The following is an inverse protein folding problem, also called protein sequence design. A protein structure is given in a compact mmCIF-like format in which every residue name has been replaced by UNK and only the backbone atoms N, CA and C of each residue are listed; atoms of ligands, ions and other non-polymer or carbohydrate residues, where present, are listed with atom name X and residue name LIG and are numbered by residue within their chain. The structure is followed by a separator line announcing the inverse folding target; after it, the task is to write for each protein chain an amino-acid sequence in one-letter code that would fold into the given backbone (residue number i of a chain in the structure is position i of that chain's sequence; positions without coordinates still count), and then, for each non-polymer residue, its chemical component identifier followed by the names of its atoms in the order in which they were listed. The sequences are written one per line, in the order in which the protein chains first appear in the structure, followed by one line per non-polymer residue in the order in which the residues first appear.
data_IF_499553726548
#
_entry.id   IF_499553726548
#
_cell.length_a   1.000
_cell.length_b   1.000
_cell.length_c   1.000
_cell.angle_alpha   90.00
_cell.angle_beta   90.00
_cell.angle_gamma   90.00
#
_symmetry.space_group_name_H-M   'P 1'
#
loop_
_entity.id
_entity.type
_entity.pdbx_description
1 polymer ?
#
# COMPACT_ATOMS: atom_id res chain seq x y z
N UNK A 1 -17.83 -4.55 -6.20
CA UNK A 1 -16.38 -5.05 -5.19
C UNK A 1 -15.46 -4.29 -5.58
N UNK A 2 -14.80 -3.69 -4.31
CA UNK A 2 -13.54 -2.55 -5.01
C UNK A 2 -12.12 -3.39 -3.90
N UNK A 3 -10.81 -3.39 -4.29
CA UNK A 3 -9.88 -4.27 -3.87
C UNK A 3 -8.79 -2.77 -3.83
N UNK A 4 -8.03 -3.39 -3.03
CA UNK A 4 -7.47 -1.69 -2.43
C UNK A 4 -5.92 -2.69 -2.82
N UNK A 5 -4.81 -2.01 -2.93
CA UNK A 5 -3.39 -2.16 -2.99
C UNK A 5 -2.81 -1.52 -2.24
N UNK A 6 -1.86 -1.50 -0.97
CA UNK A 6 -0.80 -0.41 -0.77
C UNK A 6 0.11 -1.44 0.20
N UNK A 7 1.39 -0.81 0.37
CA UNK A 7 2.60 -1.79 1.39
C UNK A 7 1.26 -0.84 2.80
N UNK A 8 2.24 -2.14 3.84
CA UNK A 8 2.40 -1.60 5.29
C UNK A 8 3.09 -0.56 5.74
N UNK A 9 4.58 -0.27 5.48
CA UNK A 9 5.11 1.04 5.50
C UNK A 9 6.25 1.58 4.35
N UNK A 10 6.93 2.92 4.14
CA UNK A 10 7.32 3.01 2.91
C UNK A 10 8.99 2.08 2.85
N UNK A 11 8.94 1.32 3.66
CA UNK A 11 10.23 0.75 4.30
C UNK A 11 11.72 1.09 3.89
N UNK A 12 11.85 2.61 4.30
CA UNK A 12 12.95 3.34 4.63
C UNK A 12 13.02 3.93 2.89
N UNK A 13 11.91 4.00 1.81
CA UNK A 13 12.01 4.27 1.08
C UNK A 13 12.12 5.75 1.05
N UNK A 14 13.38 6.39 -0.07
CA UNK A 14 13.54 7.91 0.26
C UNK A 14 12.60 8.37 -1.06
N UNK A 15 11.89 8.70 -0.84
CA UNK A 15 11.33 10.24 -1.45
C UNK A 15 11.19 11.36 -1.06
N UNK A 16 11.11 12.34 -1.85
CA UNK A 16 11.76 13.61 -2.05
C UNK A 16 10.14 14.78 -1.38
N UNK A 17 9.25 14.14 -1.37
CA UNK A 17 7.94 14.73 -0.75
C UNK A 17 7.82 14.80 0.56
N UNK A 18 7.88 13.05 1.03
CA UNK A 18 7.40 12.65 2.69
C UNK A 18 7.90 11.23 2.24
N UNK A 19 8.64 11.49 3.59
CA UNK A 19 9.29 9.55 3.72
C UNK A 19 8.53 8.61 3.65
N UNK A 20 7.14 9.01 4.04
CA UNK A 20 5.87 7.84 4.74
C UNK A 20 5.11 7.70 3.05
N UNK A 21 5.34 8.28 2.25
CA UNK A 21 4.60 8.51 0.92
C UNK A 21 5.06 6.74 0.54
N UNK A 22 3.76 6.46 0.07
CA UNK A 22 3.50 4.79 0.04
C UNK A 22 2.94 4.67 -1.45
N UNK A 23 2.75 3.92 -2.36
CA UNK A 23 2.09 3.45 -3.12
C UNK A 23 0.64 2.70 -2.78
N UNK A 24 -0.41 3.91 -3.71
CA UNK A 24 -1.92 3.21 -3.16
C UNK A 24 -2.94 3.15 -4.84
N UNK A 25 -3.60 1.76 -4.76
CA UNK A 25 -4.12 0.99 -5.79
C UNK A 25 -5.47 0.88 -5.77
N UNK A 26 -6.48 1.38 -6.34
CA UNK A 26 -7.61 1.27 -6.09
C UNK A 26 -8.26 0.53 -7.11
N UNK A 27 -9.03 -1.09 -7.30
CA UNK A 27 -9.57 -1.79 -8.34
C UNK A 27 -10.77 -1.91 -8.44
N UNK A 28 -11.57 -1.43 -8.57
CA UNK A 28 -13.20 -1.56 -9.27
C UNK A 28 -13.73 -1.36 -10.62
N UNK A 29 -14.59 -1.66 -11.06
CA UNK A 29 -15.57 -1.53 -12.33
C UNK A 29 -16.25 -0.01 -11.63
N UNK A 30 -16.25 0.43 -10.66
CA UNK A 30 -16.76 1.53 -10.03
C UNK A 30 -15.12 2.59 -10.41
N UNK A 31 -13.75 2.09 -10.36
CA UNK A 31 -12.93 2.84 -10.03
C UNK A 31 -12.35 3.96 -11.59
N UNK A 32 -11.91 4.81 -11.48
CA UNK A 32 -11.41 5.72 -12.47
C UNK A 32 -10.74 5.39 -13.27
N UNK A 33 -10.78 4.84 -13.69
CA UNK A 33 -9.26 4.23 -15.60
C UNK A 33 -8.27 5.25 -15.59
N UNK A 34 -7.42 5.39 -15.81
CA UNK A 34 -6.36 6.21 -16.08
C UNK A 34 -6.04 7.10 -15.22
N UNK A 35 -6.14 6.79 -13.61
CA UNK A 35 -6.72 8.43 -13.05
C UNK A 35 -5.89 8.29 -11.51
N UNK A 36 -4.86 9.40 -11.76
CA UNK A 36 -3.71 9.63 -10.55
C UNK A 36 -4.67 10.49 -9.81
N UNK A 37 -5.42 10.41 -8.51
CA UNK A 37 -6.04 10.78 -7.22
C UNK A 37 -4.78 11.47 -6.66
N UNK A 38 -4.97 13.09 -6.28
CA UNK A 38 -3.95 13.98 -6.25
C UNK A 38 -4.26 14.37 -4.37
N UNK A 39 -5.64 13.74 -3.98
CA UNK A 39 -5.87 14.22 -2.02
C UNK A 39 -4.94 13.58 -1.22
N UNK A 40 -4.25 14.19 -0.49
CA UNK A 40 -3.32 13.45 0.70
C UNK A 40 -4.85 12.85 1.19
N UNK A 41 -3.89 11.35 1.36
CA UNK A 41 -4.63 10.29 1.96
C UNK A 41 -3.48 9.52 2.68
N UNK A 42 -4.38 8.52 3.96
CA UNK A 42 -3.13 7.69 4.25
C UNK A 42 -4.07 6.80 4.56
N UNK A 43 -3.24 5.72 5.89
CA UNK A 43 -4.08 4.19 6.24
C UNK A 43 -5.66 4.63 6.79
N UNK A 44 -6.05 5.88 7.96
CA UNK A 44 -7.41 6.40 7.79
C UNK A 44 -8.12 6.87 7.18
N UNK A 45 -7.79 7.43 5.61
CA UNK A 45 -8.40 7.63 4.35
C UNK A 45 -9.49 6.52 4.17
N UNK A 46 -7.93 5.36 4.11
CA UNK A 46 -8.28 4.24 3.50
C UNK A 46 -9.38 3.29 4.04
N UNK A 47 -9.30 2.75 5.14
CA UNK A 47 -10.14 2.97 6.60
C UNK A 47 -11.55 3.21 6.24
N UNK A 48 -12.02 4.83 6.59
CA UNK A 48 -12.56 5.63 6.09
C UNK A 48 -13.34 5.39 4.91
N UNK A 49 -12.55 4.89 3.89
CA UNK A 49 -13.47 4.60 2.55
C UNK A 49 -14.05 3.21 2.77
N UNK A 50 -13.37 2.06 3.13
CA UNK A 50 -13.40 0.67 3.52
C UNK A 50 -15.09 0.58 4.29
N UNK A 51 -14.77 1.49 5.21
CA UNK A 51 -16.42 1.81 6.29
C UNK A 51 -17.58 2.18 5.50
N UNK A 52 -17.47 2.99 4.88
CA UNK A 52 -18.15 3.98 3.70
C UNK A 52 -19.03 2.73 2.79
N UNK A 53 -18.24 1.91 2.26
CA UNK A 53 -18.34 1.15 0.81
C UNK A 53 -19.61 -0.41 1.97
N UNK A 54 -18.97 -0.18 2.68
CA UNK A 54 -19.40 -1.02 3.87
C UNK A 54 -21.00 -0.68 4.56
N UNK A 55 -21.03 0.85 4.40
CA UNK A 55 -21.94 1.22 5.25
C UNK A 55 -21.94 1.36 6.47
N UNK A 56 -20.46 1.34 7.77
CA UNK A 56 -20.14 1.07 8.41
C UNK A 56 -19.38 2.47 9.02
N UNK A 57 -19.98 2.98 10.58
CA UNK A 57 -19.92 4.50 10.56
C UNK A 57 -18.49 4.20 10.94
N UNK A 58 -17.56 5.52 11.29
CA UNK A 58 -15.71 5.33 11.84
C UNK A 58 -15.77 4.82 13.15
N UNK A 59 -14.55 4.20 13.17
CA UNK A 59 -14.40 3.47 14.42
C UNK A 59 -13.91 4.46 15.34
N UNK A 60 -13.02 5.59 14.92
CA UNK A 60 -12.84 6.66 15.75
C UNK A 60 -12.62 7.97 15.68
N UNK A 61 -11.74 8.73 16.24
CA UNK A 61 -12.16 10.32 15.60
C UNK A 61 -10.95 10.59 14.24
N UNK A 62 -9.75 9.70 14.04
CA UNK A 62 -9.03 9.81 12.95
C UNK A 62 -9.36 9.08 11.48
N UNK A 63 -10.26 7.98 11.52
CA UNK A 63 -10.65 7.92 10.33
C UNK A 63 -12.19 8.56 10.23
N UNK A 64 -12.60 9.16 10.92
CA UNK A 64 -13.95 10.23 10.63
C UNK A 64 -13.28 11.67 10.38
N UNK A 65 -12.04 12.18 10.78
CA UNK A 65 -11.36 13.33 9.88
C UNK A 65 -10.35 13.30 8.94
N UNK A 66 -10.34 11.80 8.57
CA UNK A 66 -9.55 11.48 7.27
C UNK A 66 -10.10 12.24 6.16
N UNK A 67 -9.07 12.36 4.92
CA UNK A 67 -9.48 12.58 3.83
C UNK A 67 -9.84 11.10 3.07
N UNK A 68 -10.67 11.08 2.57
CA UNK A 68 -11.44 9.45 2.15
C UNK A 68 -10.44 9.50 0.16
N UNK A 69 -11.08 7.83 -0.29
CA UNK A 69 -10.27 7.68 -1.64
C UNK A 69 -11.67 8.36 -2.46
N UNK A 70 -12.77 8.86 -2.68
CA UNK A 70 -13.76 8.77 -3.51
C UNK A 70 -13.90 9.35 -4.53
N UNK A 71 -12.82 10.49 -4.23
CA UNK A 71 -12.10 10.73 -6.06
C UNK A 71 -12.09 9.46 -6.92
N UNK A 72 -11.32 8.77 -6.38
CA UNK A 72 -10.96 7.02 -7.28
C UNK A 72 -11.85 6.66 -7.70
N UNK A 73 -13.07 7.02 -7.67
CA UNK A 73 -14.26 6.86 -7.57
C UNK A 73 -15.26 7.33 -8.40
N UNK A 74 -16.29 6.94 -9.31
CA UNK A 74 -17.86 7.03 -10.52
C UNK A 74 -18.70 6.29 -10.14
N UNK A 75 -19.69 6.89 -10.28
CA UNK A 75 -21.38 6.25 -9.80
C UNK A 75 -21.24 5.13 -11.46
N UNK A 76 -20.91 5.12 -12.42
CA UNK A 76 -20.81 4.94 -13.48
C UNK A 76 -19.93 3.52 -13.61
N UNK A 77 -20.13 2.22 -13.71
CA UNK A 77 -19.36 1.30 -13.95
C UNK A 77 -18.86 1.18 -15.11
N UNK A 78 -17.56 0.57 -15.25
CA UNK A 78 -16.91 -0.16 -16.43
C UNK A 78 -16.47 -1.35 -16.27
N UNK A 79 -16.57 -2.29 -16.52
CA UNK A 79 -16.95 -3.58 -16.50
C UNK A 79 -15.85 -4.41 -17.54
N UNK A 80 -14.99 -3.78 -18.38
CA UNK A 80 -14.16 -3.93 -19.50
C UNK A 80 -13.01 -4.72 -18.59
N UNK A 81 -12.63 -6.07 -19.00
CA UNK A 81 -11.42 -6.92 -18.17
C UNK A 81 -9.69 -5.81 -18.56
N UNK A 82 -9.17 -6.20 -17.27
CA UNK A 82 -7.83 -6.19 -17.33
C UNK A 82 -7.33 -7.41 -18.37
N UNK A 83 -6.34 -6.81 -19.22
CA UNK A 83 -5.43 -7.61 -19.95
C UNK A 83 -4.06 -7.79 -18.83
N UNK A 84 -3.54 -8.91 -18.01
CA UNK A 84 -2.55 -9.30 -17.99
C UNK A 84 -1.20 -9.16 -18.32
N UNK A 85 -0.50 -8.00 -17.27
CA UNK A 85 1.12 -7.52 -18.56
C UNK A 85 1.83 -8.37 -17.59
N UNK A 86 2.99 -9.13 -18.36
CA UNK A 86 3.95 -9.97 -17.61
C UNK A 86 5.26 -8.27 -16.82
N UNK A 87 5.24 -8.76 -15.90
CA UNK A 87 6.04 -8.25 -14.94
C UNK A 87 7.02 -7.42 -15.54
N UNK A 88 7.31 -6.45 -15.53
CA UNK A 88 8.96 -5.67 -15.80
C UNK A 88 9.88 -6.32 -14.95
N UNK A 89 11.25 -6.59 -15.90
CA UNK A 89 12.47 -7.57 -15.67
C UNK A 89 13.40 -6.38 -15.42
N UNK A 90 13.17 -5.00 -15.16
CA UNK A 90 13.82 -4.14 -14.99
C UNK A 90 13.18 -3.39 -13.36
N UNK A 91 12.31 -3.85 -12.90
CA UNK A 91 11.57 -3.66 -11.68
C UNK A 91 11.55 -4.81 -10.67
N UNK A 92 11.17 -6.10 -11.25
CA UNK A 92 11.03 -7.30 -11.03
C UNK A 92 11.39 -8.52 -11.59
N UNK A 93 12.60 -9.23 -10.71
CA UNK A 93 12.84 -10.35 -11.57
C UNK A 93 12.91 -11.94 -10.85
N UNK A 94 11.59 -12.32 -11.83
CA UNK A 94 11.04 -13.52 -10.92
C UNK A 94 11.62 -14.58 -10.28
N UNK A 95 12.61 -15.19 -11.12
CA UNK A 95 13.83 -15.36 -11.14
C UNK A 95 14.66 -15.44 -9.98
N UNK A 96 14.65 -14.37 -9.19
CA UNK A 96 15.46 -13.63 -8.19
C UNK A 96 14.73 -13.60 -6.72
N UNK A 97 13.24 -14.02 -7.08
CA UNK A 97 12.26 -14.29 -5.47
C UNK A 97 13.10 -14.99 -4.74
N UNK A 98 13.07 -14.89 -3.80
CA UNK A 98 13.27 -15.53 -2.64
C UNK A 98 11.45 -16.32 -2.52
N UNK A 99 11.86 -17.49 -2.08
CA UNK A 99 10.53 -18.55 -1.89
C UNK A 99 10.86 -18.83 -0.35
N UNK A 100 9.54 -19.03 0.29
CA UNK A 100 9.43 -19.11 1.59
C UNK A 100 9.88 -20.37 2.01
N UNK A 101 10.16 -21.40 1.25
CA UNK A 101 11.02 -22.98 1.25
C UNK A 101 12.46 -22.60 0.93
N UNK A 102 12.97 -21.45 0.43
CA UNK A 102 14.11 -21.55 0.59
C UNK A 102 14.83 -20.87 1.91
N UNK A 103 16.13 -22.05 2.66
CA UNK A 103 16.82 -21.68 3.43
C UNK A 103 16.89 -20.46 4.10
N UNK A 104 16.65 -19.74 5.21
CA UNK A 104 16.37 -19.07 6.07
C UNK A 104 17.51 -18.36 5.81
N UNK A 105 18.06 -17.07 5.15
CA UNK A 105 19.06 -16.19 5.43
C UNK A 105 19.97 -16.00 6.77
N UNK A 106 21.29 -16.44 7.36
CA UNK A 106 22.09 -16.18 8.05
C UNK A 106 21.84 -15.29 8.77
N UNK A 107 20.57 -14.50 9.19
CA UNK A 107 20.13 -13.32 9.65
C UNK A 107 20.23 -13.46 11.06
N UNK A 108 20.11 -12.01 12.08
CA UNK A 108 20.15 -12.52 13.31
C UNK A 108 18.50 -12.34 13.76
N UNK A 109 18.35 -13.05 14.96
CA UNK A 109 16.82 -13.31 15.27
C UNK A 109 16.09 -11.79 15.38
N UNK A 110 14.88 -11.73 14.59
CA UNK A 110 14.27 -10.12 14.92
C UNK A 110 14.52 -9.75 15.89
N UNK A 111 14.59 -8.15 16.26
CA UNK A 111 14.65 -7.58 17.41
C UNK A 111 15.29 -8.12 18.13
N UNK A 112 16.60 -8.98 17.63
CA UNK A 112 18.25 -9.19 18.70
C UNK A 112 18.77 -7.36 18.84
N UNK A 113 18.38 -7.44 20.74
CA UNK A 113 19.19 -6.53 21.38
C UNK A 113 20.41 -5.94 21.06
N UNK A 114 21.32 -7.04 20.70
CA UNK A 114 22.62 -6.75 20.36
C UNK A 114 22.73 -5.98 19.07
N UNK A 115 22.23 -6.73 17.99
CA UNK A 115 22.26 -5.98 16.38
C UNK A 115 21.60 -4.36 16.55
N UNK A 116 20.49 -4.17 17.72
CA UNK A 116 19.73 -2.64 17.63
C UNK A 116 21.14 -1.75 18.15
N UNK A 117 21.19 -2.40 18.93
CA UNK A 117 22.42 -1.66 20.19
C UNK A 117 23.57 -1.45 18.99
N UNK A 118 24.33 -2.02 18.62
CA UNK A 118 25.07 -2.03 17.64
C UNK A 118 24.93 -0.95 16.57
N UNK A 119 23.82 -0.85 16.03
CA UNK A 119 23.00 -0.11 14.76
C UNK A 119 23.29 1.40 15.44
N UNK A 120 22.44 1.49 16.71
CA UNK A 120 22.83 2.93 17.42
C UNK A 120 23.73 3.78 17.45
N UNK A 121 24.71 2.61 18.09
CA UNK A 121 26.11 2.82 17.69
C UNK A 121 26.93 3.53 17.11
N UNK A 122 26.31 2.85 15.76
CA UNK A 122 27.16 3.17 14.42
C UNK A 122 26.33 4.74 13.68
N UNK A 123 25.23 5.28 14.35
CA UNK A 123 25.11 6.46 13.68
C UNK A 123 25.84 7.21 14.74
#
# INVERSE_FOLDING_TARGET
MAIFVTEDDAQGGVDHVDSHRTVMLAVSPYARRNYVAHGNSSFPGLLKTIFRLLGLPPLNLFDAAATDLSECFTDRPDYTPYTVMPADRAVFDPDKVKDPLDPAPDSPRMDDPRVIRQQHERR
#
